data_IF_172796270318
#
_entry.id   IF_172796270318
#
_cell.length_a   1.000
_cell.length_b   1.000
_cell.length_c   1.000
_cell.angle_alpha   90.00
_cell.angle_beta   90.00
_cell.angle_gamma   90.00
#
_symmetry.space_group_name_H-M   'P 1'
#
loop_
_entity.id
_entity.type
_entity.pdbx_description
1 polymer ?
#
# COMPACT_ATOMS: atom_id res chain seq x y z
N UNK A 1 -17.27 -12.97 -6.66
CA UNK A 1 -16.53 -11.83 -7.57
C UNK A 1 -15.53 -11.43 -7.05
N UNK A 2 -15.64 -11.06 -5.46
CA UNK A 2 -14.01 -10.29 -5.10
C UNK A 2 -13.05 -11.79 -4.82
N UNK A 3 -13.45 -12.68 -4.87
CA UNK A 3 -12.88 -13.75 -4.57
C UNK A 3 -11.91 -13.82 -5.51
N UNK A 4 -12.38 -13.89 -7.11
CA UNK A 4 -11.80 -14.26 -8.33
C UNK A 4 -10.94 -12.90 -8.45
N UNK A 5 -11.24 -12.17 -8.33
CA UNK A 5 -10.76 -10.41 -8.15
C UNK A 5 -9.00 -10.66 -7.29
N UNK A 6 -9.56 -11.43 -6.26
CA UNK A 6 -8.05 -11.31 -5.45
C UNK A 6 -7.05 -12.47 -5.76
N UNK A 7 -8.10 -13.24 -6.33
CA UNK A 7 -7.10 -14.51 -6.64
C UNK A 7 -6.02 -13.91 -8.01
N UNK A 8 -6.71 -13.70 -8.98
CA UNK A 8 -6.00 -12.89 -10.39
C UNK A 8 -4.60 -12.13 -9.65
N UNK A 9 -5.46 -10.92 -9.27
CA UNK A 9 -4.90 -9.30 -9.03
C UNK A 9 -3.31 -10.12 -8.02
N UNK A 10 -3.86 -10.77 -6.81
CA UNK A 10 -3.12 -11.16 -5.77
C UNK A 10 -2.36 -12.10 -6.57
N UNK A 11 -2.59 -13.43 -7.15
CA UNK A 11 -1.58 -13.89 -7.53
C UNK A 11 -0.60 -13.05 -8.54
N UNK A 12 -1.06 -12.21 -9.62
CA UNK A 12 0.19 -11.04 -9.95
C UNK A 12 0.71 -10.52 -9.03
N UNK A 13 0.58 -9.66 -8.39
CA UNK A 13 1.32 -9.00 -7.45
C UNK A 13 2.43 -10.34 -6.80
N UNK A 14 1.76 -11.16 -6.11
CA UNK A 14 2.90 -12.13 -5.62
C UNK A 14 4.28 -12.36 -6.52
N UNK A 15 3.76 -13.03 -8.19
CA UNK A 15 4.77 -12.96 -8.83
C UNK A 15 5.45 -12.19 -9.54
N UNK A 16 5.41 -11.12 -9.58
CA UNK A 16 5.81 -10.04 -9.60
C UNK A 16 7.01 -9.54 -8.61
N UNK A 17 6.24 -9.34 -7.23
CA UNK A 17 6.76 -8.94 -6.19
C UNK A 17 8.01 -10.20 -6.34
N UNK A 18 7.77 -11.63 -6.16
CA UNK A 18 8.69 -12.76 -6.26
C UNK A 18 10.21 -12.47 -7.37
N UNK A 19 9.52 -12.34 -8.73
CA UNK A 19 10.32 -12.26 -9.56
C UNK A 19 11.50 -10.99 -8.82
N UNK A 20 10.93 -9.58 -8.96
CA UNK A 20 11.60 -8.52 -8.60
C UNK A 20 12.34 -8.94 -7.04
N UNK A 21 12.18 -9.72 -6.09
CA UNK A 21 13.25 -9.66 -5.30
C UNK A 21 13.92 -10.90 -5.77
N UNK A 22 14.05 -11.47 -6.29
CA UNK A 22 14.64 -12.73 -7.26
C UNK A 22 15.74 -11.77 -7.95
N UNK A 23 15.73 -11.14 -8.63
CA UNK A 23 16.15 -10.23 -9.56
C UNK A 23 17.24 -9.19 -8.51
N UNK A 24 16.66 -8.35 -7.66
CA UNK A 24 17.30 -7.52 -6.55
C UNK A 24 18.20 -8.36 -5.56
N UNK A 25 17.99 -9.37 -5.26
CA UNK A 25 18.98 -10.13 -4.44
C UNK A 25 20.13 -10.83 -5.22
N UNK A 26 20.04 -10.96 -6.53
CA UNK A 26 20.93 -11.39 -7.70
C UNK A 26 21.59 -10.58 -8.19
N UNK A 27 21.32 -9.44 -8.19
CA UNK A 27 22.08 -8.36 -8.55
C UNK A 27 22.18 -7.01 -8.36
N UNK A 28 21.29 -6.86 -6.94
CA UNK A 28 22.41 -5.79 -5.37
C UNK A 28 23.52 -5.88 -5.59
N UNK A 29 23.86 -4.29 -5.14
CA UNK A 29 25.37 -4.50 -4.61
C UNK A 29 25.61 -5.13 -3.14
N UNK A 30 27.03 -5.57 -2.76
CA UNK A 30 26.93 -6.12 -1.77
C UNK A 30 27.95 -7.59 -2.14
N UNK A 31 28.48 -8.08 -0.25
CA UNK A 31 29.61 -9.31 -0.74
C UNK A 31 28.89 -10.42 -0.60
N UNK A 32 27.54 -10.76 -1.10
CA UNK A 32 27.15 -11.91 -1.06
C UNK A 32 26.52 -12.10 -2.43
N UNK A 33 26.78 -13.63 -2.91
CA UNK A 33 25.86 -13.64 -3.96
C UNK A 33 24.48 -13.67 -3.86
N UNK A 34 24.16 -13.85 -2.84
CA UNK A 34 22.21 -13.92 -2.67
C UNK A 34 21.51 -13.07 -1.51
N UNK A 35 21.36 -12.15 -1.42
CA UNK A 35 20.62 -11.24 -0.43
C UNK A 35 19.30 -11.80 -0.05
N UNK A 36 19.08 -12.07 0.88
CA UNK A 36 18.02 -12.77 1.18
C UNK A 36 16.88 -11.72 1.83
N UNK A 37 17.46 -10.85 2.54
CA UNK A 37 16.66 -10.03 2.71
C UNK A 37 15.49 -9.09 1.85
N UNK A 38 16.74 -8.91 0.27
CA UNK A 38 15.78 -8.42 -0.57
C UNK A 38 14.48 -9.12 -1.02
N UNK A 39 14.38 -10.17 -0.88
CA UNK A 39 13.04 -11.21 -0.91
C UNK A 39 12.17 -10.84 -0.08
N UNK A 40 12.42 -10.65 1.18
CA UNK A 40 11.58 -10.42 2.09
C UNK A 40 10.78 -9.67 2.07
N UNK A 41 11.57 -8.24 1.61
CA UNK A 41 11.08 -7.05 1.68
C UNK A 41 10.18 -6.59 0.74
N UNK A 42 10.57 -7.37 -0.81
CA UNK A 42 9.32 -7.70 -2.16
C UNK A 42 8.38 -8.31 -1.57
N UNK A 43 8.09 -9.70 -0.86
CA UNK A 43 7.36 -9.77 -0.11
C UNK A 43 6.30 -9.29 1.08
N UNK A 44 7.62 -8.89 1.33
CA UNK A 44 6.22 -8.13 2.66
C UNK A 44 5.89 -6.72 1.66
N UNK A 45 6.00 -6.17 0.46
CA UNK A 45 5.64 -5.22 -0.53
C UNK A 45 4.48 -5.57 -1.07
N UNK A 46 4.53 -6.87 -1.34
CA UNK A 46 3.05 -7.96 -2.14
C UNK A 46 2.58 -8.11 -0.70
N UNK A 47 2.59 -8.36 0.45
CA UNK A 47 1.69 -8.42 2.05
C UNK A 47 1.04 -6.89 1.82
N UNK A 48 1.57 -6.08 1.88
CA UNK A 48 0.93 -4.82 1.82
C UNK A 48 -0.21 -4.51 0.41
N UNK A 49 0.56 -4.38 -0.50
CA UNK A 49 -0.51 -4.04 -2.06
C UNK A 49 -1.75 -5.24 -2.04
N UNK A 50 -1.68 -6.50 -1.48
CA UNK A 50 -2.58 -7.42 -1.35
C UNK A 50 -3.84 -6.94 -0.46
N UNK A 51 -3.27 -6.46 0.55
CA UNK A 51 -4.15 -5.90 1.87
C UNK A 51 -4.84 -4.66 1.37
N UNK A 52 -4.26 -3.53 0.55
CA UNK A 52 -4.45 -2.73 -0.39
C UNK A 52 -5.61 -2.77 -1.39
N UNK A 53 -5.38 -4.03 -2.00
CA UNK A 53 -6.44 -4.62 -2.62
C UNK A 53 -7.47 -5.37 -2.12
N UNK A 54 -7.59 -5.69 -1.25
CA UNK A 54 -8.24 -6.14 -0.60
C UNK A 54 -9.70 -4.42 -0.42
N UNK A 55 -9.07 -3.73 0.54
CA UNK A 55 -9.67 -2.93 0.72
C UNK A 55 -10.12 -2.18 -0.36
N UNK A 56 -9.44 -1.86 -1.50
CA UNK A 56 -9.68 -1.17 -3.00
C UNK A 56 -11.20 -2.47 -2.87
N UNK A 57 -11.01 -3.20 -3.35
CA UNK A 57 -12.49 -4.49 -3.17
C UNK A 57 -13.34 -4.07 -2.33
N UNK A 58 -12.96 -4.49 -1.52
CA UNK A 58 -14.58 -3.58 -0.58
C UNK A 58 -15.34 -2.61 -0.81
N UNK A 59 -14.31 -1.61 -1.14
CA UNK A 59 -14.86 -0.14 -1.17
C UNK A 59 -15.58 -0.09 -2.47
N UNK A 60 -14.93 -0.71 -3.94
CA UNK A 60 -15.61 -0.76 -5.06
C UNK A 60 -17.08 -1.57 -5.41
N UNK A 61 -16.24 -2.80 -4.66
CA UNK A 61 -17.83 -3.39 -4.39
C UNK A 61 -19.22 -3.30 -4.21
N UNK A 62 -18.44 -2.19 -2.65
CA UNK A 62 -19.85 -1.34 -2.08
C UNK A 62 -20.44 -0.38 -2.70
N UNK A 63 -19.44 0.70 -3.13
CA UNK A 63 -19.78 1.38 -4.21
C UNK A 63 -21.08 1.16 -5.82
N UNK A 64 -20.48 -0.06 -6.48
CA UNK A 64 -21.68 -0.35 -7.36
C UNK A 64 -22.59 -1.57 -6.67
N UNK A 65 -23.05 -1.63 -5.68
CA UNK A 65 -23.94 -2.08 -4.89
C UNK A 65 -24.89 -0.60 -4.57
N UNK A 66 -23.70 0.59 -4.30
CA UNK A 66 -24.88 1.92 -3.93
C UNK A 66 -25.57 2.36 -6.06
N UNK A 67 -24.70 2.37 -6.43
CA UNK A 67 -25.02 3.12 -7.49
C UNK A 67 -24.39 2.49 -9.04
N UNK A 68 -25.20 1.20 -9.07
CA UNK A 68 -25.37 0.66 -10.40
C UNK A 68 -24.69 1.47 -11.93
N UNK A 69 -25.60 2.47 -12.32
CA UNK A 69 -26.00 4.04 -12.81
C UNK A 69 -24.33 4.67 -13.12
N UNK A 70 -23.76 4.96 -11.69
CA UNK A 70 -22.81 6.15 -11.75
C UNK A 70 -21.59 5.42 -11.04
N UNK A 71 -21.16 4.12 -10.35
CA UNK A 71 -20.27 3.54 -9.82
C UNK A 71 -19.34 3.41 -10.19
N UNK A 72 -18.78 3.53 -11.98
CA UNK A 72 -17.84 3.95 -12.49
C UNK A 72 -17.32 5.30 -12.71
N UNK A 73 -18.14 6.55 -12.03
CA UNK A 73 -17.65 7.75 -12.14
C UNK A 73 -17.20 7.57 -10.89
N UNK A 74 -17.81 7.19 -9.65
CA UNK A 74 -17.52 7.75 -8.37
C UNK A 74 -16.57 6.52 -7.85
N UNK A 75 -16.12 5.68 -8.56
CA UNK A 75 -14.83 4.85 -8.73
C UNK A 75 -13.71 5.60 -9.43
N UNK A 76 -13.60 6.57 -10.54
CA UNK A 76 -12.93 7.32 -10.80
C UNK A 76 -12.72 8.27 -10.42
N UNK A 77 -13.49 9.05 -8.97
CA UNK A 77 -13.10 10.38 -8.43
C UNK A 77 -12.59 9.57 -7.22
N UNK A 78 -12.56 8.65 -6.62
CA UNK A 78 -11.78 8.03 -5.79
C UNK A 78 -10.51 7.41 -6.27
N UNK A 79 -10.39 6.92 -7.48
CA UNK A 79 -8.90 6.83 -8.20
C UNK A 79 -8.08 8.45 -8.18
N UNK A 80 -8.67 9.27 -8.55
CA UNK A 80 -8.00 10.32 -8.46
C UNK A 80 -7.81 10.99 -7.23
N UNK A 81 -8.77 10.80 -5.97
CA UNK A 81 -8.48 11.24 -4.55
C UNK A 81 -7.29 10.28 -4.10
N UNK A 82 -7.54 9.39 -4.03
CA UNK A 82 -6.53 8.30 -3.46
C UNK A 82 -4.77 8.38 -4.82
N UNK A 83 -5.05 9.14 -5.76
CA UNK A 83 -3.72 9.20 -6.25
C UNK A 83 -3.19 10.25 -5.90
N UNK A 84 -4.26 11.13 -5.51
CA UNK A 84 -3.91 12.80 -4.57
C UNK A 84 -3.22 12.15 -3.26
N UNK A 85 -3.94 11.95 -2.69
CA UNK A 85 -3.14 11.35 -1.49
C UNK A 85 -1.78 10.58 -1.36
N UNK A 86 -1.96 9.28 -1.80
CA UNK A 86 -0.41 9.17 -2.24
C UNK A 86 0.77 9.94 -2.74
N UNK A 87 0.61 10.70 -3.50
CA UNK A 87 1.60 11.63 -3.99
C UNK A 87 1.52 12.99 -3.04
N UNK A 88 0.37 13.13 -1.69
CA UNK A 88 0.84 13.70 -0.87
C UNK A 88 1.63 13.29 0.54
N UNK A 89 1.39 12.05 0.67
CA UNK A 89 1.60 10.75 1.73
C UNK A 89 3.12 10.88 1.51
N UNK A 90 3.86 10.36 0.12
CA UNK A 90 5.34 10.78 -0.60
C UNK A 90 5.57 11.93 -0.43
N UNK A 91 5.44 13.19 -0.20
CA UNK A 91 5.88 14.39 0.20
C UNK A 91 5.83 14.68 1.63
N UNK A 92 5.46 13.85 2.54
CA UNK A 92 5.72 14.09 4.15
C UNK A 92 4.20 14.52 4.41
N UNK A 93 3.45 14.56 3.86
CA UNK A 93 1.76 15.35 4.28
C UNK A 93 1.62 14.42 5.42
N UNK A 94 1.30 14.68 6.51
CA UNK A 94 1.04 13.91 7.73
C UNK A 94 -0.81 13.57 8.21
N UNK A 95 -1.30 14.46 8.35
CA UNK A 95 -2.95 15.01 8.80
C UNK A 95 -3.98 14.62 7.75
N UNK A 96 -3.71 14.66 6.27
CA UNK A 96 -4.60 15.19 4.91
C UNK A 96 -4.79 13.21 4.47
N UNK A 97 -3.48 12.81 4.30
CA UNK A 97 -3.87 11.58 3.96
C UNK A 97 -4.11 10.60 4.84
N UNK A 98 -4.46 10.50 5.86
CA UNK A 98 -4.84 9.87 7.02
C UNK A 98 -6.17 8.96 6.67
N UNK A 99 -6.77 9.08 5.52
CA UNK A 99 -8.46 8.71 5.19
C UNK A 99 -8.44 7.90 3.90
N UNK A 100 -7.01 8.07 3.63
CA UNK A 100 -7.17 7.25 2.12
C UNK A 100 -6.41 5.80 2.25
N UNK A 101 -6.13 4.71 1.65
CA UNK A 101 -6.18 3.25 1.72
C UNK A 101 -4.34 3.42 1.33
N UNK A 102 -4.29 4.21 0.59
CA UNK A 102 -2.61 4.91 -0.21
C UNK A 102 -2.19 4.93 0.69
N UNK A 103 -2.52 6.02 1.87
CA UNK A 103 -1.56 6.60 2.97
C UNK A 103 -0.94 5.18 4.21
N UNK A 104 -2.01 4.54 4.42
CA UNK A 104 -1.68 3.32 4.98
C UNK A 104 -1.25 2.31 4.43
N UNK A 105 -0.87 1.82 2.83
CA UNK A 105 -0.32 1.27 2.17
C UNK A 105 1.12 1.37 2.47
N UNK A 106 1.60 2.66 2.11
CA UNK A 106 2.69 3.68 2.14
C UNK A 106 3.62 3.15 3.24
N UNK A 107 2.64 3.48 4.24
CA UNK A 107 3.36 3.39 5.62
C UNK A 107 3.51 2.23 6.03
N UNK A 108 2.68 1.25 5.34
CA UNK A 108 2.95 -0.29 5.75
C UNK A 108 4.28 -0.78 4.87
N UNK A 109 4.25 -0.61 3.89
CA UNK A 109 5.64 -0.83 3.65
C UNK A 109 6.89 -0.08 3.90
N UNK A 110 6.94 0.89 3.94
CA UNK A 110 8.19 1.58 5.08
C UNK A 110 8.43 1.21 6.13
N UNK A 111 6.97 0.63 6.83
CA UNK A 111 7.66 -0.34 8.22
C UNK A 111 8.20 -1.22 7.58
N UNK A 112 7.67 -1.88 7.00
CA UNK A 112 8.60 -3.15 6.45
C UNK A 112 9.69 -3.01 5.77
N UNK A 113 10.39 -1.96 5.34
CA UNK A 113 11.54 -1.58 4.47
C UNK A 113 12.25 -1.03 5.70
N UNK A 114 12.12 -0.57 7.14
CA UNK A 114 12.53 0.00 7.94
C UNK A 114 12.67 -1.12 8.85
N UNK A 115 12.31 -2.48 9.19
CA UNK A 115 12.39 -3.24 9.76
C UNK A 115 13.40 -4.20 9.15
N UNK A 116 13.70 -4.75 7.62
CA UNK A 116 14.18 -5.66 7.23
C UNK A 116 15.80 -4.66 7.21
N UNK A 117 15.92 -3.33 6.45
CA UNK A 117 16.42 -2.90 6.34
C UNK A 117 16.98 -1.45 7.18
N UNK A 118 17.11 -1.52 8.40
CA UNK A 118 17.23 -0.55 9.77
C UNK A 118 18.30 0.51 9.40
N UNK A 119 18.98 0.72 8.59
CA UNK A 119 19.77 1.61 8.12
C UNK A 119 19.41 2.03 6.55
N UNK A 120 18.40 3.10 6.37
CA UNK A 120 18.22 3.67 5.13
C UNK A 120 18.59 4.74 4.85
N UNK A 121 20.17 4.61 4.88
CA UNK A 121 20.97 5.48 4.44
C UNK A 121 21.46 5.12 3.00
N UNK A 122 21.55 3.37 3.21
CA UNK A 122 21.77 3.37 1.47
C UNK A 122 21.29 3.60 0.81
N UNK A 123 20.07 3.71 1.04
CA UNK A 123 18.58 4.49 -0.41
C UNK A 123 19.52 5.93 -0.90
N UNK A 124 19.64 6.74 0.47
CA UNK A 124 20.10 8.25 0.54
C UNK A 124 21.95 8.16 -0.42
N UNK A 125 22.60 6.92 -0.25
CA UNK A 125 23.74 6.70 -1.20
C UNK A 125 23.56 6.40 -2.18
N UNK A 126 22.74 5.53 -2.81
CA UNK A 126 21.98 5.38 -4.11
C UNK A 126 21.30 6.60 -4.79
N UNK A 127 20.67 7.59 -4.12
CA UNK A 127 20.12 8.13 -4.68
C UNK A 127 21.57 9.33 -5.45
N UNK A 128 22.05 9.47 -4.14
CA UNK A 128 23.16 10.67 -4.04
C UNK A 128 24.43 9.77 -5.53
N UNK A 129 24.39 8.90 -5.44
CA UNK A 129 25.10 8.07 -6.51
C UNK A 129 25.04 8.36 -7.78
N UNK A 130 23.37 7.93 -7.90
CA UNK A 130 22.89 8.64 -9.03
C UNK A 130 22.53 10.47 -9.79
N UNK A 131 23.51 11.49 -8.73
CA UNK A 131 22.89 12.85 -8.71
C UNK A 131 21.76 13.30 -8.81
N UNK A 132 20.67 12.94 -8.36
CA UNK A 132 19.54 12.95 -8.68
C UNK A 132 18.87 14.24 -7.39
N UNK A 133 18.70 15.68 -8.72
CA UNK A 133 18.10 16.82 -7.80
C UNK A 133 17.77 16.16 -6.64
N UNK A 134 18.07 17.28 -5.84
CA UNK A 134 17.54 17.30 -4.16
C UNK A 134 15.71 17.72 -4.11
N UNK A 135 15.15 17.58 -4.93
CA UNK A 135 13.74 17.34 -5.57
C UNK A 135 12.95 16.25 -5.30
N UNK A 136 14.23 15.32 -6.03
CA UNK A 136 13.88 13.77 -5.91
C UNK A 136 13.89 12.96 -4.45
N UNK A 137 15.04 13.24 -3.90
CA UNK A 137 15.35 12.62 -2.39
C UNK A 137 13.57 13.31 -1.44
N UNK A 138 13.21 14.31 -1.79
CA UNK A 138 12.03 15.40 -0.69
C UNK A 138 11.27 14.43 -1.58
N UNK A 139 10.59 13.70 -2.81
CA UNK A 139 9.62 12.75 -3.33
C UNK A 139 9.66 11.05 -2.59
N UNK A 140 10.98 11.07 -1.83
CA UNK A 140 11.49 9.44 -1.13
C UNK A 140 11.45 9.79 0.19
N UNK A 141 10.74 11.35 0.70
CA UNK A 141 10.82 11.20 2.37
C UNK A 141 9.66 9.85 2.65
N UNK A 142 10.17 9.06 3.35
CA UNK A 142 9.15 8.18 4.31
C UNK A 142 7.96 8.77 4.76
N UNK A 143 6.69 8.51 4.77
CA UNK A 143 5.65 8.88 5.33
C UNK A 143 6.07 9.02 6.76
N UNK A 144 5.73 10.38 7.22
CA UNK A 144 5.87 10.78 8.64
C UNK A 144 5.22 9.60 9.74
N UNK A 145 5.81 8.64 10.07
CA UNK A 145 4.97 7.67 11.58
C UNK A 145 3.99 8.48 11.57
N UNK A 146 2.97 8.47 11.34
CA UNK A 146 1.61 8.81 12.54
C UNK A 146 1.75 8.84 13.53
N UNK A 147 0.59 9.14 14.06
CA UNK A 147 0.44 8.92 16.08
C UNK A 147 2.05 9.01 16.49
N UNK A 148 2.82 9.62 16.61
CA UNK A 148 4.05 9.44 17.27
C UNK A 148 4.49 8.36 17.46
N UNK A 149 4.49 7.44 16.56
CA UNK A 149 5.19 6.05 17.27
C UNK A 149 6.86 6.17 16.22
N UNK A 150 7.75 6.40 16.97
CA UNK A 150 9.27 5.90 16.77
C UNK A 150 9.32 4.50 16.05
N UNK A 151 8.35 3.77 16.32
CA UNK A 151 8.96 2.57 16.10
C UNK A 151 8.41 1.36 14.89
N UNK A 152 8.94 1.29 13.60
CA UNK A 152 8.18 0.74 12.90
C UNK A 152 7.73 -0.39 12.65
N UNK A 153 7.72 -0.95 13.63
CA UNK A 153 6.79 -2.14 14.47
C UNK A 153 5.82 -2.18 14.63
N UNK A 154 5.63 -0.63 15.45
CA UNK A 154 3.79 -0.43 15.66
C UNK A 154 3.39 0.59 14.46
N UNK A 155 4.28 1.16 14.17
CA UNK A 155 3.78 1.58 12.43
C UNK A 155 2.72 0.71 11.77
N UNK A 156 3.82 -0.12 11.49
CA UNK A 156 3.23 -1.59 10.59
C UNK A 156 1.78 -1.74 10.66
N UNK A 157 1.89 -2.60 12.36
CA UNK A 157 0.72 -3.14 12.85
C UNK A 157 -0.44 -2.00 13.36
N UNK A 158 -0.46 -0.64 13.23
CA UNK A 158 -1.34 0.50 13.49
C UNK A 158 -1.97 0.24 11.63
N UNK A 159 -1.10 0.54 10.80
CA UNK A 159 -1.44 0.03 9.32
C UNK A 159 -2.13 -0.48 8.82
N UNK A 160 -1.61 -2.31 9.01
CA UNK A 160 -2.93 -3.26 9.22
C UNK A 160 -3.88 -3.18 9.79
N UNK A 161 -4.02 -2.74 10.70
CA UNK A 161 -5.57 -2.73 11.64
C UNK A 161 -6.02 -1.62 11.11
N UNK A 162 -5.84 -0.89 10.31
CA UNK A 162 -6.63 0.38 10.05
C UNK A 162 -7.15 -0.08 8.24
N UNK A 163 -6.11 -1.03 7.44
CA UNK A 163 -6.72 -1.84 6.71
C UNK A 163 -7.62 -2.61 6.66
N UNK A 164 -7.84 -3.14 7.80
CA UNK A 164 -8.47 -4.38 7.95
C UNK A 164 -9.84 -3.78 8.35
N UNK A 165 -10.10 -2.70 9.11
CA UNK A 165 -11.11 -1.83 9.85
C UNK A 165 -12.25 -0.97 8.47
N UNK A 166 -10.97 -0.62 7.26
CA UNK A 166 -11.60 -0.09 6.24
C UNK A 166 -12.43 -1.11 5.61
N UNK A 167 -11.87 -2.07 5.49
CA UNK A 167 -12.14 -3.53 4.83
C UNK A 167 -13.76 -3.93 5.47
N UNK A 168 -13.75 -3.94 6.71
CA UNK A 168 -14.63 -4.52 7.46
C UNK A 168 -15.62 -3.72 7.25
N UNK A 169 -15.55 -2.61 7.75
CA UNK A 169 -16.71 -1.43 7.39
C UNK A 169 -17.22 -1.17 6.33
N UNK A 170 -16.32 -1.27 5.26
CA UNK A 170 -17.08 -1.55 3.76
C UNK A 170 -17.58 -2.50 3.34
N UNK A 171 -17.41 -4.11 3.74
CA UNK A 171 -17.64 -5.13 3.66
C UNK A 171 -19.69 -4.83 4.46
N UNK A 172 -19.49 -4.85 6.10
CA UNK A 172 -20.94 -4.53 6.51
C UNK A 172 -21.86 -3.69 6.00
N UNK A 173 -21.55 -2.36 5.31
CA UNK A 173 -22.07 -1.04 4.80
C UNK A 173 -22.73 -2.14 3.34
N UNK A 174 -22.07 -2.70 3.09
CA UNK A 174 -22.47 -3.61 1.59
C UNK A 174 -23.29 -4.20 1.88
N UNK A 175 -23.55 -4.86 2.66
CA UNK A 175 -24.22 -6.18 3.28
C UNK A 175 -25.26 -5.66 3.58
N UNK A 176 -25.39 -4.70 4.04
CA UNK A 176 -26.47 -3.60 4.78
C UNK A 176 -27.66 -3.68 3.98
N UNK A 177 -27.00 -2.42 2.54
CA UNK A 177 -27.33 -2.03 1.34
C UNK A 177 -27.91 -3.62 0.87
N UNK A 178 -27.12 -4.11 0.49
CA UNK A 178 -27.90 -5.16 -0.61
C UNK A 178 -29.31 -5.92 0.33
N UNK A 179 -29.13 -6.27 1.60
CA UNK A 179 -30.33 -6.76 2.59
C UNK A 179 -31.53 -5.67 2.43
N UNK A 180 -31.60 -4.05 2.50
CA UNK A 180 -32.16 -3.28 1.97
C UNK A 180 -33.14 -3.52 0.56
N UNK A 181 -32.47 -4.14 -0.31
CA UNK A 181 -33.21 -4.16 -1.93
C UNK A 181 -33.53 -5.44 -1.98
N UNK A 182 -33.15 -6.45 -1.36
CA UNK A 182 -34.44 -7.44 -1.39
C UNK A 182 -35.46 -7.82 -0.85
N UNK A 183 -35.88 -6.55 0.01
CA UNK A 183 -37.10 -6.43 1.05
C UNK A 183 -38.39 -5.31 -0.05
N UNK A 184 -37.26 -4.70 -0.76
CA UNK A 184 -38.47 -4.18 -1.89
C UNK A 184 -38.49 -4.30 -3.18
#
# INVERSE_FOLDING_TARGET
>A
RILGYLVVAGGFVLIMSLMMGLVTASLGPGDSIFRLKDVIVWLGIAFATILALVAYGAIFNTLGLLSSRYGVYIALVIGVYEFVMAVLTLGGAELIPVLSVSHWTLQLIDSIVLIVWPNTIEMHIIASAFDLPSGITAFWNPPAHTLGTESPFISGLISVIVLLLITSLMIIFGQSQFKRREIM
#
